data_IF_258811703817
#
_entry.id   IF_258811703817
#
_cell.length_a   1.000
_cell.length_b   1.000
_cell.length_c   1.000
_cell.angle_alpha   90.00
_cell.angle_beta   90.00
_cell.angle_gamma   90.00
#
_symmetry.space_group_name_H-M   'P 1'
#
loop_
_entity.id
_entity.type
_entity.pdbx_description
1 polymer ?
2 polymer ?
3 non-polymer ?
4 non-polymer ?
5 non-polymer ?
6 water ?
#
# COMPACT_ATOMS: atom_id res chain seq x y z
N UNK A 3 -17.42 -9.50 -1.31
CA UNK A 3 -15.94 -9.55 -1.49
C UNK A 3 -15.46 -8.40 -2.35
N UNK A 4 -14.40 -7.73 -1.89
CA UNK A 4 -13.85 -6.57 -2.58
C UNK A 4 -12.41 -6.76 -3.01
N UNK A 5 -12.11 -6.27 -4.20
CA UNK A 5 -10.75 -6.14 -4.70
C UNK A 5 -10.53 -4.72 -5.19
N UNK A 6 -9.61 -4.00 -4.53
CA UNK A 6 -9.16 -2.69 -5.01
C UNK A 6 -7.85 -2.89 -5.75
N UNK A 7 -7.78 -2.32 -6.95
CA UNK A 7 -6.57 -2.37 -7.78
C UNK A 7 -6.08 -0.95 -7.95
N UNK A 8 -5.00 -0.62 -7.25
CA UNK A 8 -4.40 0.70 -7.32
C UNK A 8 -3.34 0.69 -8.39
N UNK A 9 -3.45 1.60 -9.36
CA UNK A 9 -2.56 1.57 -10.50
C UNK A 9 -1.82 2.89 -10.67
N UNK A 10 -0.65 2.82 -11.28
CA UNK A 10 0.13 3.99 -11.60
C UNK A 10 -0.15 4.50 -12.99
N UNK A 11 0.40 5.69 -13.29
CA UNK A 11 0.59 6.08 -14.67
C UNK A 11 1.41 5.03 -15.41
N UNK A 12 1.27 5.01 -16.72
CA UNK A 12 2.06 4.14 -17.57
C UNK A 12 3.31 4.88 -18.05
N UNK A 13 4.44 4.20 -18.03
CA UNK A 13 5.72 4.74 -18.52
C UNK A 13 6.20 3.80 -19.61
N UNK A 14 6.16 4.25 -20.87
CA UNK A 14 6.47 3.36 -21.98
C UNK A 14 5.65 2.06 -21.85
N UNK A 15 4.38 2.21 -21.50
CA UNK A 15 3.45 1.10 -21.41
C UNK A 15 3.44 0.36 -20.09
N UNK A 16 4.45 0.55 -19.26
CA UNK A 16 4.58 -0.22 -18.03
C UNK A 16 3.88 0.51 -16.87
N UNK A 17 3.14 -0.26 -16.07
CA UNK A 17 2.49 0.26 -14.89
C UNK A 17 2.52 -0.75 -13.75
N UNK A 18 2.34 -0.26 -12.55
CA UNK A 18 2.29 -1.05 -11.34
C UNK A 18 0.85 -1.23 -10.90
N UNK A 19 0.53 -2.42 -10.38
CA UNK A 19 -0.78 -2.74 -9.84
C UNK A 19 -0.57 -3.34 -8.46
N UNK A 20 -1.21 -2.73 -7.47
CA UNK A 20 -1.22 -3.24 -6.11
C UNK A 20 -2.66 -3.62 -5.72
N UNK A 21 -2.83 -4.80 -5.14
CA UNK A 21 -4.14 -5.32 -4.78
C UNK A 21 -4.37 -5.15 -3.27
N UNK A 22 -5.43 -4.44 -2.92
CA UNK A 22 -5.88 -4.29 -1.53
C UNK A 22 -4.83 -3.75 -0.59
N UNK A 23 -3.90 -2.96 -1.11
CA UNK A 23 -2.96 -2.25 -0.25
C UNK A 23 -1.95 -3.11 0.47
N UNK A 24 -1.74 -4.34 0.03
CA UNK A 24 -0.78 -5.23 0.69
C UNK A 24 -0.21 -6.14 -0.37
N UNK A 25 0.91 -6.79 -0.09
CA UNK A 25 1.46 -7.76 -1.01
C UNK A 25 0.54 -8.96 -1.04
N UNK A 26 -0.16 -9.17 -2.14
CA UNK A 26 -1.25 -10.16 -2.13
C UNK A 26 -1.48 -10.84 -3.46
N UNK A 27 -0.54 -10.71 -4.40
CA UNK A 27 -0.68 -11.24 -5.74
C UNK A 27 0.34 -12.36 -5.98
N UNK A 28 -0.15 -13.55 -6.36
CA UNK A 28 0.70 -14.67 -6.76
C UNK A 28 1.11 -14.52 -8.23
N UNK A 29 2.05 -15.33 -8.69
CA UNK A 29 2.46 -15.22 -10.07
C UNK A 29 1.32 -15.51 -11.03
N UNK A 30 0.51 -16.51 -10.72
CA UNK A 30 -0.63 -16.81 -11.59
C UNK A 30 -1.67 -15.69 -11.59
N UNK A 31 -1.93 -15.13 -10.42
CA UNK A 31 -2.89 -14.03 -10.37
C UNK A 31 -2.34 -12.81 -11.10
N UNK A 32 -1.02 -12.60 -11.05
CA UNK A 32 -0.39 -11.48 -11.75
C UNK A 32 -0.65 -11.55 -13.25
N UNK A 33 -0.45 -12.74 -13.82
CA UNK A 33 -0.67 -12.91 -15.24
C UNK A 33 -2.15 -12.68 -15.59
N UNK A 34 -3.06 -13.15 -14.73
CA UNK A 34 -4.48 -12.92 -14.94
C UNK A 34 -4.86 -11.45 -14.85
N UNK A 35 -4.24 -10.71 -13.91
CA UNK A 35 -4.48 -9.26 -13.79
C UNK A 35 -4.02 -8.54 -15.03
N UNK A 36 -2.81 -8.82 -15.47
CA UNK A 36 -2.36 -8.13 -16.66
C UNK A 36 -3.29 -8.41 -17.85
N UNK A 37 -3.69 -9.67 -18.03
CA UNK A 37 -4.61 -10.01 -19.10
C UNK A 37 -5.92 -9.22 -18.99
N UNK A 38 -6.42 -9.06 -17.75
CA UNK A 38 -7.65 -8.32 -17.56
C UNK A 38 -7.50 -6.82 -17.85
N UNK A 39 -6.26 -6.32 -17.84
CA UNK A 39 -5.94 -4.96 -18.29
C UNK A 39 -5.51 -4.93 -19.77
N UNK A 40 -5.80 -5.99 -20.54
CA UNK A 40 -5.34 -6.09 -21.95
C UNK A 40 -3.83 -5.84 -22.06
N UNK A 41 -3.10 -6.41 -21.12
CA UNK A 41 -1.68 -6.18 -20.92
C UNK A 41 -0.97 -7.52 -20.68
N UNK A 42 0.35 -7.47 -20.61
CA UNK A 42 1.19 -8.64 -20.39
C UNK A 42 2.18 -8.36 -19.27
N UNK A 43 2.74 -9.40 -18.64
CA UNK A 43 3.86 -9.17 -17.72
C UNK A 43 5.01 -8.54 -18.51
N UNK A 44 5.62 -7.46 -18.00
CA UNK A 44 6.69 -6.83 -18.79
C UNK A 44 7.91 -7.71 -18.99
N UNK A 45 8.56 -7.53 -20.13
CA UNK A 45 9.90 -8.08 -20.28
C UNK A 45 10.88 -7.21 -19.51
N UNK A 46 12.07 -7.75 -19.27
CA UNK A 46 13.10 -6.97 -18.64
C UNK A 46 13.41 -5.70 -19.47
N UNK A 47 13.48 -5.84 -20.80
CA UNK A 47 13.70 -4.68 -21.67
C UNK A 47 12.65 -3.58 -21.45
N UNK A 48 11.38 -4.00 -21.35
CA UNK A 48 10.29 -3.05 -21.15
C UNK A 48 10.42 -2.33 -19.80
N UNK A 49 10.79 -3.08 -18.77
CA UNK A 49 10.97 -2.51 -17.46
C UNK A 49 12.17 -1.52 -17.42
N UNK A 50 13.27 -1.86 -18.10
CA UNK A 50 14.43 -0.97 -18.19
C UNK A 50 14.07 0.31 -18.92
N UNK A 51 13.29 0.22 -19.99
CA UNK A 51 12.86 1.41 -20.70
C UNK A 51 12.00 2.32 -19.80
N UNK A 52 11.06 1.74 -19.06
CA UNK A 52 10.20 2.49 -18.16
C UNK A 52 11.03 3.20 -17.09
N UNK A 53 11.97 2.50 -16.46
CA UNK A 53 12.85 3.09 -15.47
C UNK A 53 13.60 4.30 -16.03
N UNK A 54 14.06 4.17 -17.27
CA UNK A 54 14.89 5.18 -17.91
C UNK A 54 14.13 6.47 -18.07
N UNK A 55 12.81 6.41 -18.18
CA UNK A 55 12.02 7.63 -18.35
C UNK A 55 11.18 8.00 -17.13
N UNK A 56 11.58 7.51 -15.94
CA UNK A 56 11.04 8.06 -14.71
C UNK A 56 10.17 7.14 -13.84
N UNK A 57 10.06 5.86 -14.23
CA UNK A 57 9.25 4.90 -13.49
C UNK A 57 10.00 4.35 -12.30
N UNK A 58 9.47 4.57 -11.10
CA UNK A 58 9.96 3.92 -9.89
C UNK A 58 8.81 3.67 -8.94
N UNK A 59 8.97 2.64 -8.10
CA UNK A 59 8.02 2.38 -7.02
C UNK A 59 8.83 1.93 -5.81
N UNK A 60 8.15 1.82 -4.66
CA UNK A 60 8.76 1.22 -3.48
C UNK A 60 8.19 -0.18 -3.23
N UNK A 61 7.86 -0.91 -4.30
CA UNK A 61 7.19 -2.18 -4.18
C UNK A 61 7.77 -3.22 -5.10
N UNK A 62 7.95 -4.44 -4.58
CA UNK A 62 8.31 -5.57 -5.42
C UNK A 62 7.11 -6.07 -6.22
N UNK A 63 7.36 -6.49 -7.46
CA UNK A 63 6.29 -7.03 -8.25
C UNK A 63 6.80 -7.90 -9.38
N UNK A 64 5.92 -8.77 -9.86
CA UNK A 64 6.25 -9.66 -10.96
C UNK A 64 6.49 -8.93 -12.26
N UNK A 65 7.50 -9.41 -12.99
CA UNK A 65 7.58 -9.21 -14.44
C UNK A 65 7.75 -10.62 -15.04
N UNK A 66 7.93 -10.74 -16.34
CA UNK A 66 8.06 -12.07 -16.94
C UNK A 66 9.43 -12.65 -16.54
N UNK A 67 9.43 -13.72 -15.74
CA UNK A 67 10.59 -14.46 -15.27
C UNK A 67 11.33 -13.96 -14.02
N UNK A 68 10.85 -12.87 -13.40
CA UNK A 68 11.54 -12.26 -12.26
C UNK A 68 10.57 -11.49 -11.39
N UNK A 69 11.03 -11.17 -10.17
CA UNK A 69 10.35 -10.21 -9.31
C UNK A 69 11.32 -9.07 -9.11
N UNK A 70 10.86 -7.83 -9.30
CA UNK A 70 11.74 -6.67 -9.32
C UNK A 70 11.14 -5.48 -8.59
N UNK A 71 12.00 -4.50 -8.35
CA UNK A 71 11.56 -3.20 -7.87
C UNK A 71 12.37 -2.15 -8.63
N UNK A 72 11.69 -1.24 -9.36
CA UNK A 72 12.40 -0.24 -10.13
C UNK A 72 12.71 0.97 -9.26
N UNK A 73 14.00 1.35 -9.17
CA UNK A 73 14.45 2.45 -8.30
C UNK A 73 15.27 3.47 -9.06
N UNK A 74 14.91 4.71 -8.88
CA UNK A 74 15.63 5.82 -9.51
C UNK A 74 16.36 6.67 -8.45
N UNK A 75 15.66 7.00 -7.38
CA UNK A 75 16.23 7.81 -6.29
C UNK A 75 16.52 6.89 -5.10
N UNK A 76 17.75 6.88 -4.60
CA UNK A 76 18.02 5.97 -3.46
C UNK A 76 17.14 6.28 -2.26
N UNK A 77 16.50 5.26 -1.70
CA UNK A 77 15.74 5.40 -0.48
C UNK A 77 16.04 4.17 0.36
N UNK A 78 16.38 4.40 1.63
CA UNK A 78 16.82 3.35 2.49
C UNK A 78 15.76 2.25 2.73
N UNK A 79 14.48 2.55 2.51
CA UNK A 79 13.34 1.64 2.72
C UNK A 79 12.92 0.92 1.41
N UNK A 80 13.60 1.20 0.29
CA UNK A 80 13.18 0.66 -1.02
C UNK A 80 14.41 -0.02 -1.60
N UNK A 81 14.45 -1.35 -1.52
CA UNK A 81 15.61 -2.10 -2.03
C UNK A 81 16.93 -1.63 -1.42
N UNK A 82 16.91 -1.32 -0.12
CA UNK A 82 18.13 -1.05 0.64
C UNK A 82 19.01 -0.03 -0.05
N UNK A 83 18.36 1.03 -0.52
CA UNK A 83 19.04 2.16 -1.05
C UNK A 83 19.62 1.95 -2.46
N UNK A 84 19.36 0.81 -3.08
CA UNK A 84 19.83 0.57 -4.45
C UNK A 84 19.08 1.36 -5.49
N UNK A 85 19.73 1.59 -6.63
CA UNK A 85 19.07 2.17 -7.80
C UNK A 85 19.20 1.22 -8.98
N UNK A 86 18.31 1.35 -9.96
CA UNK A 86 18.20 0.44 -11.09
C UNK A 86 16.99 -0.47 -10.96
N UNK A 87 16.83 -1.37 -11.92
CA UNK A 87 15.83 -2.42 -11.80
C UNK A 87 16.45 -3.49 -10.90
N UNK A 88 16.02 -3.52 -9.65
CA UNK A 88 16.58 -4.41 -8.65
C UNK A 88 15.87 -5.73 -8.64
N UNK A 89 16.63 -6.82 -8.73
CA UNK A 89 16.05 -8.14 -8.90
C UNK A 89 16.05 -8.94 -7.59
N UNK A 90 14.88 -9.37 -7.14
CA UNK A 90 14.71 -10.11 -5.91
C UNK A 90 15.21 -11.56 -6.08
N UNK A 91 16.04 -11.98 -5.12
CA UNK A 91 16.71 -13.29 -5.09
C UNK A 91 16.13 -14.29 -4.06
N UNK A 92 15.11 -13.89 -3.30
CA UNK A 92 14.34 -14.77 -2.43
C UNK A 92 12.91 -14.42 -2.76
N UNK A 93 12.48 -14.92 -3.92
CA UNK A 93 11.31 -14.45 -4.66
C UNK A 93 10.11 -15.40 -4.60
N UNK A 94 9.83 -15.83 -3.37
CA UNK A 94 8.94 -16.94 -3.04
C UNK A 94 7.47 -16.61 -2.66
N UNK A 95 7.26 -15.42 -2.12
CA UNK A 95 5.99 -15.06 -1.48
C UNK A 95 5.00 -14.43 -2.47
N UNK A 96 4.03 -13.69 -1.95
CA UNK A 96 3.14 -12.87 -2.79
C UNK A 96 3.74 -11.48 -2.90
N UNK A 97 3.50 -10.83 -4.05
CA UNK A 97 4.04 -9.50 -4.29
C UNK A 97 2.95 -8.63 -4.89
N UNK A 98 3.35 -7.51 -5.49
CA UNK A 98 2.45 -6.78 -6.39
C UNK A 98 2.71 -7.30 -7.83
N UNK A 99 2.22 -6.62 -8.85
CA UNK A 99 2.63 -6.92 -10.21
C UNK A 99 2.89 -5.69 -11.02
N UNK A 100 3.70 -5.87 -12.06
CA UNK A 100 3.80 -4.91 -13.13
C UNK A 100 3.09 -5.47 -14.35
N UNK A 101 2.66 -4.58 -15.25
CA UNK A 101 2.00 -4.92 -16.49
C UNK A 101 2.48 -3.99 -17.59
N UNK A 102 2.43 -4.48 -18.83
CA UNK A 102 2.79 -3.72 -20.01
C UNK A 102 1.62 -3.70 -20.99
N UNK A 103 1.20 -2.49 -21.35
CA UNK A 103 0.11 -2.28 -22.29
C UNK A 103 0.65 -1.78 -23.61
N UNK A 104 0.55 -2.63 -24.64
CA UNK A 104 1.07 -2.33 -25.97
C UNK A 104 0.38 -1.16 -26.67
N UNK A 105 -0.79 -0.76 -26.18
CA UNK A 105 -1.53 0.36 -26.76
C UNK A 105 -1.07 1.72 -26.26
N UNK A 106 -0.41 1.74 -25.09
CA UNK A 106 -0.02 2.98 -24.42
C UNK A 106 0.96 3.76 -25.27
N UNK A 107 0.99 5.11 -25.09
CA UNK A 107 1.95 5.93 -25.81
C UNK A 107 3.39 5.76 -25.32
N UNK A 108 4.36 6.42 -26.00
CA UNK A 108 5.75 6.11 -25.74
C UNK A 108 6.32 6.57 -24.39
N UNK A 109 5.79 7.65 -23.85
CA UNK A 109 6.37 8.26 -22.66
C UNK A 109 5.43 8.03 -21.48
N UNK A 110 5.14 9.04 -20.69
CA UNK A 110 4.29 8.86 -19.51
C UNK A 110 2.84 9.15 -19.87
N UNK A 111 1.92 8.29 -19.43
CA UNK A 111 0.50 8.48 -19.66
C UNK A 111 -0.24 8.30 -18.37
N UNK A 112 -0.94 9.35 -17.92
CA UNK A 112 -1.68 9.32 -16.66
C UNK A 112 -3.19 9.34 -16.86
N UNK A 113 -3.61 9.11 -18.10
CA UNK A 113 -5.04 9.07 -18.51
C UNK A 113 -5.81 8.15 -17.60
N UNK A 114 -6.95 8.65 -17.13
CA UNK A 114 -7.72 8.00 -16.08
C UNK A 114 -8.24 6.69 -16.59
N UNK A 115 -8.06 5.63 -15.81
CA UNK A 115 -8.51 4.29 -16.22
C UNK A 115 -9.83 4.03 -15.51
N UNK A 116 -10.92 3.72 -16.25
CA UNK A 116 -12.26 3.77 -15.70
C UNK A 116 -12.93 2.41 -15.50
N UNK A 117 -12.24 1.32 -15.85
CA UNK A 117 -12.70 -0.03 -15.57
C UNK A 117 -11.53 -0.99 -15.76
N UNK A 118 -11.76 -2.24 -15.34
CA UNK A 118 -10.88 -3.35 -15.66
C UNK A 118 -11.47 -3.92 -16.96
N UNK A 119 -10.82 -3.67 -18.11
CA UNK A 119 -11.53 -3.76 -19.39
C UNK A 119 -11.77 -5.18 -19.89
N UNK A 120 -10.96 -6.14 -19.44
CA UNK A 120 -11.04 -7.49 -19.94
C UNK A 120 -11.26 -8.47 -18.79
N UNK A 121 -12.01 -8.02 -17.78
CA UNK A 121 -12.56 -8.91 -16.76
C UNK A 121 -13.68 -9.76 -17.37
N UNK A 122 -14.24 -10.69 -16.60
CA UNK A 122 -15.41 -11.45 -17.03
C UNK A 122 -16.45 -11.41 -15.90
N UNK A 123 -17.61 -12.05 -16.14
CA UNK A 123 -18.69 -12.07 -15.17
C UNK A 123 -18.33 -12.73 -13.86
N UNK A 124 -18.82 -12.11 -12.78
CA UNK A 124 -18.57 -12.63 -11.47
C UNK A 124 -19.15 -11.67 -10.45
N UNK A 125 -19.08 -12.05 -9.20
CA UNK A 125 -19.76 -11.32 -8.14
C UNK A 125 -18.87 -10.38 -7.30
N UNK A 126 -17.56 -10.31 -7.61
CA UNK A 126 -16.57 -9.49 -6.86
C UNK A 126 -16.78 -8.01 -7.18
N UNK A 127 -16.77 -7.16 -6.16
CA UNK A 127 -16.72 -5.72 -6.37
C UNK A 127 -15.28 -5.33 -6.63
N UNK A 128 -14.99 -4.96 -7.87
CA UNK A 128 -13.66 -4.62 -8.32
C UNK A 128 -13.57 -3.12 -8.56
N UNK A 129 -12.65 -2.47 -7.85
CA UNK A 129 -12.48 -1.01 -7.97
C UNK A 129 -11.12 -0.68 -8.54
N UNK A 130 -11.07 0.10 -9.61
CA UNK A 130 -9.83 0.67 -10.11
C UNK A 130 -9.61 1.98 -9.36
N UNK A 131 -8.42 2.14 -8.81
CA UNK A 131 -8.02 3.36 -8.12
C UNK A 131 -6.85 3.98 -8.85
N UNK A 132 -7.08 5.16 -9.41
CA UNK A 132 -6.03 5.90 -10.10
C UNK A 132 -5.15 6.67 -9.09
N UNK A 133 -4.05 7.21 -9.61
CA UNK A 133 -3.03 7.97 -8.85
C UNK A 133 -3.59 9.10 -8.00
N UNK A 134 -4.63 9.76 -8.50
CA UNK A 134 -5.28 10.90 -7.88
C UNK A 134 -6.34 10.47 -6.90
N UNK A 135 -6.50 9.16 -6.74
CA UNK A 135 -7.46 8.61 -5.83
C UNK A 135 -8.85 8.39 -6.39
N UNK A 136 -9.09 8.72 -7.65
CA UNK A 136 -10.42 8.49 -8.15
C UNK A 136 -10.65 6.99 -8.30
N UNK A 137 -11.85 6.60 -7.98
CA UNK A 137 -12.28 5.21 -7.89
C UNK A 137 -13.40 4.93 -8.89
N UNK A 138 -13.29 3.79 -9.57
CA UNK A 138 -14.29 3.32 -10.53
C UNK A 138 -14.64 1.88 -10.20
N UNK A 139 -15.92 1.58 -10.04
CA UNK A 139 -16.34 0.28 -9.49
C UNK A 139 -17.14 -0.55 -10.50
N UNK A 140 -16.88 -1.86 -10.55
CA UNK A 140 -17.65 -2.79 -11.38
C UNK A 140 -17.82 -4.09 -10.60
N UNK A 141 -18.64 -5.00 -11.14
CA UNK A 141 -18.80 -6.34 -10.59
C UNK A 141 -18.23 -7.34 -11.58
N UNK A 142 -17.37 -8.23 -11.11
CA UNK A 142 -16.81 -9.22 -12.03
C UNK A 142 -15.87 -10.18 -11.37
N UNK A 143 -14.99 -10.73 -12.20
CA UNK A 143 -13.96 -11.66 -11.79
C UNK A 143 -12.85 -11.59 -12.84
N UNK A 144 -11.63 -11.94 -12.45
CA UNK A 144 -10.52 -12.03 -13.42
C UNK A 144 -9.61 -13.24 -13.15
N UNK A 145 -9.80 -13.93 -12.04
CA UNK A 145 -8.88 -15.02 -11.65
C UNK A 145 -9.29 -16.31 -12.32
N UNK A 146 -8.30 -16.97 -12.91
CA UNK A 146 -8.53 -18.24 -13.60
C UNK A 146 -7.85 -19.43 -12.95
N UNK A 147 -7.11 -19.20 -11.87
CA UNK A 147 -6.45 -20.30 -11.23
C UNK A 147 -7.14 -20.64 -9.92
N UNK A 148 -7.73 -21.85 -9.81
CA UNK A 148 -8.47 -22.20 -8.59
C UNK A 148 -7.68 -21.99 -7.30
N UNK A 149 -6.37 -22.16 -7.35
CA UNK A 149 -5.56 -22.00 -6.16
C UNK A 149 -5.44 -20.56 -5.69
N UNK A 150 -5.74 -19.60 -6.57
CA UNK A 150 -5.83 -18.20 -6.17
C UNK A 150 -7.19 -17.85 -5.59
N UNK A 151 -8.18 -18.71 -5.83
CA UNK A 151 -9.54 -18.42 -5.37
C UNK A 151 -9.74 -19.11 -4.04
N UNK A 152 -9.30 -20.35 -3.93
CA UNK A 152 -9.25 -21.00 -2.63
C UNK A 152 -7.96 -21.78 -2.42
N UNK B 3 -6.41 15.08 -3.08
CA UNK B 3 -7.64 15.64 -2.46
C UNK B 3 -8.09 14.80 -1.25
N UNK B 4 -9.04 13.89 -1.47
CA UNK B 4 -9.32 12.73 -0.62
C UNK B 4 -8.14 12.07 0.06
N UNK B 5 -8.42 11.53 1.24
CA UNK B 5 -7.43 10.81 2.02
C UNK B 5 -8.03 9.49 2.46
N UNK B 6 -7.38 8.38 2.08
CA UNK B 6 -7.73 7.05 2.59
C UNK B 6 -6.75 6.68 3.68
N UNK B 7 -7.28 6.23 4.80
CA UNK B 7 -6.46 5.80 5.93
C UNK B 7 -6.73 4.31 6.14
N UNK B 8 -5.78 3.47 5.73
CA UNK B 8 -5.92 2.03 5.88
C UNK B 8 -5.31 1.60 7.19
N UNK B 9 -6.10 0.98 8.07
CA UNK B 9 -5.65 0.67 9.42
C UNK B 9 -5.66 -0.82 9.70
N UNK B 10 -4.85 -1.23 10.66
CA UNK B 10 -4.88 -2.58 11.14
C UNK B 10 -5.77 -2.73 12.37
N UNK B 11 -6.03 -3.99 12.72
CA UNK B 11 -6.44 -4.28 14.07
C UNK B 11 -5.41 -3.73 15.08
N UNK B 12 -5.87 -3.50 16.31
CA UNK B 12 -5.00 -3.06 17.38
C UNK B 12 -4.46 -4.26 18.15
N UNK B 13 -3.16 -4.25 18.43
CA UNK B 13 -2.50 -5.31 19.19
C UNK B 13 -1.93 -4.62 20.42
N UNK B 14 -2.46 -4.91 21.64
CA UNK B 14 -1.99 -4.22 22.85
C UNK B 14 -2.02 -2.71 22.61
N UNK B 15 -3.08 -2.25 21.93
CA UNK B 15 -3.26 -0.84 21.66
C UNK B 15 -2.55 -0.25 20.46
N UNK B 16 -1.63 -1.00 19.86
CA UNK B 16 -0.83 -0.52 18.72
C UNK B 16 -1.49 -0.88 17.41
N UNK B 17 -1.50 0.08 16.50
CA UNK B 17 -1.98 -0.17 15.15
C UNK B 17 -1.15 0.60 14.14
N UNK B 18 -1.25 0.18 12.89
CA UNK B 18 -0.57 0.78 11.75
C UNK B 18 -1.59 1.56 10.93
N UNK B 19 -1.15 2.72 10.44
CA UNK B 19 -1.95 3.53 9.54
C UNK B 19 -1.13 3.87 8.30
N UNK B 20 -1.69 3.57 7.13
CA UNK B 20 -1.07 3.88 5.84
C UNK B 20 -1.99 4.85 5.11
N UNK B 21 -1.43 5.94 4.59
CA UNK B 21 -2.19 6.97 3.91
C UNK B 21 -2.06 6.84 2.40
N UNK B 22 -3.21 6.69 1.73
CA UNK B 22 -3.29 6.70 0.27
C UNK B 22 -2.44 5.63 -0.41
N UNK B 23 -2.22 4.52 0.27
CA UNK B 23 -1.57 3.40 -0.36
C UNK B 23 -0.11 3.59 -0.72
N UNK B 24 0.57 4.54 -0.11
CA UNK B 24 1.99 4.71 -0.39
C UNK B 24 2.59 5.51 0.77
N UNK B 25 3.91 5.46 0.88
CA UNK B 25 4.60 6.14 1.96
C UNK B 25 4.39 7.64 1.79
N UNK B 26 3.66 8.29 2.68
CA UNK B 26 3.22 9.66 2.41
C UNK B 26 3.02 10.47 3.67
N UNK B 27 3.47 9.97 4.81
CA UNK B 27 3.25 10.63 6.10
C UNK B 27 4.57 11.22 6.64
N UNK B 28 4.59 12.50 6.98
CA UNK B 28 5.73 13.12 7.65
C UNK B 28 5.58 12.93 9.17
N UNK B 29 6.63 13.24 9.93
CA UNK B 29 6.53 13.10 11.38
C UNK B 29 5.44 13.99 11.98
N UNK B 30 5.32 15.22 11.50
CA UNK B 30 4.27 16.10 12.03
C UNK B 30 2.88 15.59 11.65
N UNK B 31 2.71 15.09 10.43
CA UNK B 31 1.42 14.56 10.09
C UNK B 31 1.10 13.29 10.88
N UNK B 32 2.11 12.48 11.16
CA UNK B 32 1.94 11.28 11.98
C UNK B 32 1.38 11.62 13.35
N UNK B 33 1.95 12.63 14.00
CA UNK B 33 1.49 13.03 15.32
C UNK B 33 0.03 13.50 15.22
N UNK B 34 -0.31 14.27 14.18
CA UNK B 34 -1.68 14.75 14.01
C UNK B 34 -2.65 13.61 13.73
N UNK B 35 -2.18 12.63 13.00
CA UNK B 35 -3.03 11.55 12.64
C UNK B 35 -3.30 10.64 13.87
N UNK B 36 -2.29 10.35 14.69
CA UNK B 36 -2.53 9.57 15.90
C UNK B 36 -3.50 10.33 16.82
N UNK B 37 -3.30 11.64 16.97
CA UNK B 37 -4.19 12.45 17.81
C UNK B 37 -5.63 12.36 17.31
N UNK B 38 -5.83 12.37 16.00
CA UNK B 38 -7.17 12.27 15.44
C UNK B 38 -7.84 10.90 15.65
N UNK B 39 -7.02 9.88 15.96
CA UNK B 39 -7.47 8.57 16.39
C UNK B 39 -7.46 8.43 17.93
N UNK B 40 -7.45 9.54 18.67
CA UNK B 40 -7.42 9.46 20.14
C UNK B 40 -6.23 8.66 20.64
N UNK B 41 -5.10 8.81 19.96
CA UNK B 41 -3.93 7.97 20.16
C UNK B 41 -2.64 8.80 20.15
N UNK B 42 -1.54 8.13 20.45
CA UNK B 42 -0.22 8.76 20.51
C UNK B 42 0.79 7.93 19.74
N UNK B 43 1.92 8.52 19.34
CA UNK B 43 2.96 7.69 18.73
C UNK B 43 3.44 6.66 19.76
N UNK B 44 3.56 5.39 19.40
CA UNK B 44 3.95 4.39 20.41
C UNK B 44 5.36 4.56 20.95
N UNK B 45 5.58 4.16 22.19
CA UNK B 45 6.92 3.95 22.66
C UNK B 45 7.48 2.63 22.14
N UNK B 46 8.80 2.50 22.19
CA UNK B 46 9.42 1.22 21.85
C UNK B 46 8.84 0.05 22.69
N UNK B 47 8.65 0.26 23.99
CA UNK B 47 8.10 -0.80 24.83
C UNK B 47 6.71 -1.19 24.35
N UNK B 48 5.89 -0.22 23.95
CA UNK B 48 4.55 -0.55 23.42
C UNK B 48 4.63 -1.36 22.14
N UNK B 49 5.58 -1.00 21.25
CA UNK B 49 5.79 -1.80 20.04
C UNK B 49 6.25 -3.21 20.37
N UNK B 50 7.16 -3.34 21.33
CA UNK B 50 7.66 -4.68 21.68
C UNK B 50 6.54 -5.56 22.23
N UNK B 51 5.64 -4.97 23.00
CA UNK B 51 4.52 -5.73 23.54
C UNK B 51 3.61 -6.18 22.39
N UNK B 52 3.30 -5.27 21.47
CA UNK B 52 2.48 -5.62 20.33
C UNK B 52 3.13 -6.73 19.53
N UNK B 53 4.45 -6.63 19.34
CA UNK B 53 5.18 -7.66 18.57
C UNK B 53 5.05 -9.03 19.22
N UNK B 54 5.12 -9.02 20.54
CA UNK B 54 5.11 -10.27 21.30
C UNK B 54 3.80 -11.02 21.18
N UNK B 55 2.74 -10.35 20.77
CA UNK B 55 1.44 -11.01 20.62
C UNK B 55 1.01 -11.10 19.15
N UNK B 56 1.93 -10.92 18.22
CA UNK B 56 1.65 -11.23 16.84
C UNK B 56 1.59 -10.07 15.86
N UNK B 57 1.87 -8.85 16.31
CA UNK B 57 1.83 -7.70 15.40
C UNK B 57 3.07 -7.63 14.50
N UNK B 58 2.85 -7.64 13.20
CA UNK B 58 3.93 -7.38 12.23
C UNK B 58 3.33 -6.76 10.99
N UNK B 59 4.16 -5.99 10.29
CA UNK B 59 3.76 -5.43 9.01
C UNK B 59 4.97 -5.46 8.07
N UNK B 60 4.75 -5.14 6.81
CA UNK B 60 5.87 -4.99 5.88
C UNK B 60 6.10 -3.51 5.57
N UNK B 61 5.83 -2.63 6.54
CA UNK B 61 5.90 -1.19 6.31
C UNK B 61 6.67 -0.48 7.42
N UNK B 62 7.49 0.49 7.05
CA UNK B 62 8.10 1.36 8.04
C UNK B 62 7.14 2.46 8.47
N UNK B 63 7.25 2.86 9.73
CA UNK B 63 6.40 3.91 10.25
C UNK B 63 6.97 4.57 11.49
N UNK B 64 6.54 5.81 11.71
CA UNK B 64 6.95 6.54 12.90
C UNK B 64 6.46 5.92 14.19
N UNK B 65 7.33 5.99 15.19
CA UNK B 65 6.98 5.82 16.58
C UNK B 65 7.64 6.97 17.35
N UNK B 66 7.55 6.94 18.68
CA UNK B 66 8.32 7.85 19.53
C UNK B 66 9.82 7.61 19.33
N UNK B 67 10.49 8.66 18.84
CA UNK B 67 11.94 8.58 18.78
C UNK B 67 12.61 7.79 17.68
N UNK B 68 11.82 7.15 16.81
CA UNK B 68 12.37 6.31 15.75
C UNK B 68 11.37 6.13 14.64
N UNK B 69 11.86 5.57 13.54
CA UNK B 69 11.05 4.96 12.48
C UNK B 69 11.39 3.47 12.51
N UNK B 70 10.37 2.61 12.54
CA UNK B 70 10.56 1.18 12.73
C UNK B 70 9.69 0.36 11.80
N UNK B 71 10.01 -0.94 11.76
CA UNK B 71 9.18 -1.93 11.10
C UNK B 71 9.13 -3.15 12.03
N UNK B 72 7.94 -3.58 12.46
CA UNK B 72 7.82 -4.73 13.36
C UNK B 72 7.78 -6.02 12.56
N UNK B 73 8.74 -6.90 12.84
CA UNK B 73 8.91 -8.14 12.07
C UNK B 73 8.99 -9.33 12.99
N UNK B 74 8.15 -10.32 12.73
CA UNK B 74 8.18 -11.61 13.44
C UNK B 74 8.83 -12.68 12.57
N UNK B 75 8.37 -12.80 11.33
CA UNK B 75 8.85 -13.81 10.39
C UNK B 75 9.84 -13.14 9.42
N UNK B 76 11.03 -13.71 9.19
CA UNK B 76 11.92 -13.09 8.19
C UNK B 76 11.33 -13.10 6.77
N UNK B 77 11.38 -11.96 6.11
CA UNK B 77 11.02 -11.89 4.69
C UNK B 77 12.00 -10.94 4.04
N UNK B 78 12.56 -11.37 2.90
CA UNK B 78 13.53 -10.59 2.16
C UNK B 78 13.01 -9.22 1.73
N UNK B 79 11.69 -9.11 1.55
CA UNK B 79 11.06 -7.85 1.08
C UNK B 79 10.68 -6.90 2.25
N UNK B 80 10.91 -7.31 3.51
CA UNK B 80 10.50 -6.53 4.67
C UNK B 80 11.71 -6.38 5.59
N UNK B 81 12.46 -5.29 5.44
CA UNK B 81 13.72 -5.09 6.17
C UNK B 81 14.72 -6.24 6.01
N UNK B 82 14.83 -6.77 4.79
CA UNK B 82 15.92 -7.70 4.45
C UNK B 82 16.12 -8.82 5.47
N UNK B 83 15.02 -9.50 5.80
CA UNK B 83 15.01 -10.65 6.69
C UNK B 83 15.24 -10.36 8.16
N UNK B 84 15.38 -9.08 8.52
CA UNK B 84 15.51 -8.70 9.92
C UNK B 84 14.24 -9.01 10.70
N UNK B 85 14.43 -9.21 12.01
CA UNK B 85 13.32 -9.40 12.93
C UNK B 85 13.43 -8.47 14.13
N UNK B 86 12.33 -8.40 14.88
CA UNK B 86 12.22 -7.50 16.00
C UNK B 86 11.50 -6.22 15.59
N UNK B 87 11.39 -5.30 16.53
CA UNK B 87 10.93 -3.96 16.18
C UNK B 87 12.15 -3.22 15.61
N UNK B 88 12.36 -3.39 14.32
CA UNK B 88 13.61 -3.04 13.68
C UNK B 88 13.71 -1.55 13.40
N UNK B 89 14.79 -0.92 13.88
CA UNK B 89 14.96 0.52 13.76
C UNK B 89 15.64 0.90 12.45
N UNK B 90 15.01 1.82 11.72
CA UNK B 90 15.57 2.37 10.49
C UNK B 90 16.61 3.44 10.81
N UNK B 91 17.81 3.30 10.28
CA UNK B 91 18.86 4.29 10.58
C UNK B 91 18.71 5.57 9.76
N UNK B 92 18.64 5.43 8.45
CA UNK B 92 18.48 6.58 7.54
C UNK B 92 17.00 6.84 7.42
N UNK B 93 16.53 7.80 8.19
CA UNK B 93 15.12 7.90 8.55
C UNK B 93 14.51 9.25 8.25
N UNK B 94 14.94 9.87 7.15
CA UNK B 94 14.60 11.25 6.82
C UNK B 94 13.47 11.43 5.79
N UNK B 95 12.88 10.32 5.33
CA UNK B 95 11.87 10.35 4.27
C UNK B 95 10.44 10.38 4.85
N UNK B 96 9.44 10.16 4.00
CA UNK B 96 8.06 9.99 4.45
C UNK B 96 7.81 8.50 4.64
N UNK B 97 6.99 8.16 5.63
CA UNK B 97 6.73 6.76 5.96
C UNK B 97 5.23 6.56 6.17
N UNK B 98 4.85 5.43 6.77
CA UNK B 98 3.53 5.27 7.36
C UNK B 98 3.64 5.73 8.82
N UNK B 99 2.64 5.43 9.66
CA UNK B 99 2.80 5.66 11.09
C UNK B 99 2.22 4.49 11.88
N UNK B 100 2.73 4.35 13.08
CA UNK B 100 2.09 3.56 14.11
C UNK B 100 1.45 4.51 15.12
N UNK B 101 0.44 3.99 15.83
CA UNK B 101 -0.27 4.73 16.85
C UNK B 101 -0.59 3.78 18.00
N UNK B 102 -0.70 4.35 19.21
CA UNK B 102 -1.05 3.61 20.41
C UNK B 102 -2.29 4.24 21.05
N UNK B 103 -3.28 3.39 21.33
CA UNK B 103 -4.50 3.82 21.98
C UNK B 103 -4.60 3.19 23.36
N UNK B 104 -4.75 4.05 24.37
CA UNK B 104 -4.73 3.63 25.77
C UNK B 104 -6.01 2.89 26.19
N UNK B 105 -7.12 3.10 25.49
CA UNK B 105 -8.39 2.45 25.81
C UNK B 105 -8.49 1.02 25.28
N UNK B 106 -7.73 0.72 24.24
CA UNK B 106 -7.81 -0.58 23.57
C UNK B 106 -7.48 -1.69 24.55
N UNK B 107 -8.01 -2.90 24.30
CA UNK B 107 -7.76 -4.03 25.20
C UNK B 107 -6.35 -4.62 25.01
N UNK B 108 -5.94 -5.55 25.88
CA UNK B 108 -4.55 -6.03 25.83
C UNK B 108 -4.19 -6.90 24.64
N UNK B 109 -5.15 -7.64 24.06
CA UNK B 109 -4.82 -8.52 22.95
C UNK B 109 -5.19 -7.87 21.61
N UNK B 110 -5.90 -8.56 20.74
CA UNK B 110 -6.17 -8.03 19.42
C UNK B 110 -7.60 -7.54 19.30
N UNK B 111 -7.75 -6.29 18.93
CA UNK B 111 -9.06 -5.68 18.73
C UNK B 111 -9.22 -5.34 17.26
N UNK B 112 -10.15 -6.02 16.62
CA UNK B 112 -10.48 -5.79 15.23
C UNK B 112 -11.82 -5.11 15.04
N UNK B 113 -12.44 -4.60 16.10
CA UNK B 113 -13.71 -3.89 15.97
C UNK B 113 -13.60 -2.87 14.85
N UNK B 114 -14.62 -2.81 13.99
CA UNK B 114 -14.57 -1.83 12.92
C UNK B 114 -14.47 -0.42 13.44
N UNK B 115 -13.60 0.36 12.79
CA UNK B 115 -13.46 1.77 13.06
C UNK B 115 -14.25 2.49 12.00
N UNK B 116 -15.24 3.26 12.44
CA UNK B 116 -16.27 3.74 11.53
C UNK B 116 -16.24 5.26 11.33
N UNK B 117 -15.22 5.92 11.90
CA UNK B 117 -14.91 7.32 11.60
C UNK B 117 -13.53 7.62 12.18
N UNK B 118 -13.02 8.80 11.83
CA UNK B 118 -11.82 9.34 12.45
C UNK B 118 -12.37 10.19 13.60
N UNK B 119 -12.21 9.74 14.87
CA UNK B 119 -13.06 10.22 15.97
C UNK B 119 -12.68 11.56 16.59
N UNK B 120 -11.47 12.04 16.34
CA UNK B 120 -11.00 13.25 16.95
C UNK B 120 -10.42 14.18 15.89
N UNK B 121 -11.08 14.20 14.75
CA UNK B 121 -10.80 15.15 13.69
C UNK B 121 -11.46 16.51 14.00
N UNK B 122 -11.42 17.42 13.03
CA UNK B 122 -12.11 18.68 13.17
C UNK B 122 -12.73 19.02 11.81
N UNK B 123 -13.44 20.15 11.76
CA UNK B 123 -14.13 20.50 10.54
C UNK B 123 -13.15 20.73 9.39
N UNK B 124 -13.55 20.30 8.21
CA UNK B 124 -12.79 20.61 7.03
C UNK B 124 -13.40 19.98 5.81
N UNK B 125 -12.80 20.28 4.64
CA UNK B 125 -13.38 19.92 3.37
C UNK B 125 -12.88 18.58 2.78
N UNK B 126 -11.99 17.87 3.45
CA UNK B 126 -11.39 16.67 2.87
C UNK B 126 -12.34 15.49 3.02
N UNK B 127 -12.43 14.65 1.99
CA UNK B 127 -13.13 13.36 2.12
C UNK B 127 -12.17 12.35 2.70
N UNK B 128 -12.43 11.94 3.93
CA UNK B 128 -11.53 11.05 4.68
C UNK B 128 -12.23 9.71 4.82
N UNK B 129 -11.58 8.65 4.36
CA UNK B 129 -12.15 7.31 4.43
C UNK B 129 -11.27 6.44 5.31
N UNK B 130 -11.88 5.79 6.31
CA UNK B 130 -11.22 4.76 7.10
C UNK B 130 -11.42 3.43 6.38
N UNK B 131 -10.35 2.69 6.16
CA UNK B 131 -10.42 1.36 5.57
C UNK B 131 -9.94 0.37 6.60
N UNK B 132 -10.84 -0.49 7.06
CA UNK B 132 -10.50 -1.50 8.06
C UNK B 132 -9.76 -2.68 7.44
N UNK B 133 -9.19 -3.53 8.27
CA UNK B 133 -8.41 -4.66 7.78
C UNK B 133 -9.24 -5.58 6.91
N UNK B 134 -10.54 -5.66 7.21
CA UNK B 134 -11.46 -6.48 6.41
C UNK B 134 -11.92 -5.81 5.11
N UNK B 135 -11.36 -4.64 4.79
CA UNK B 135 -11.69 -3.92 3.56
C UNK B 135 -12.90 -3.00 3.65
N UNK B 136 -13.60 -2.96 4.78
CA UNK B 136 -14.78 -2.11 4.88
C UNK B 136 -14.40 -0.64 5.06
N UNK B 137 -15.09 0.20 4.28
CA UNK B 137 -14.77 1.62 4.14
C UNK B 137 -15.83 2.47 4.78
N UNK B 138 -15.42 3.51 5.49
CA UNK B 138 -16.34 4.45 6.14
C UNK B 138 -15.86 5.87 5.79
N UNK B 139 -16.73 6.71 5.25
CA UNK B 139 -16.34 8.01 4.70
C UNK B 139 -16.97 9.18 5.44
N UNK B 140 -16.18 10.24 5.68
CA UNK B 140 -16.64 11.47 6.32
C UNK B 140 -15.96 12.65 5.66
N UNK B 141 -16.43 13.86 5.98
CA UNK B 141 -15.71 15.10 5.65
C UNK B 141 -15.01 15.61 6.88
N UNK B 142 -13.77 16.08 6.74
CA UNK B 142 -13.11 16.70 7.88
C UNK B 142 -11.72 17.15 7.52
N UNK B 143 -10.94 17.39 8.54
CA UNK B 143 -9.51 17.65 8.43
C UNK B 143 -8.87 17.21 9.74
N UNK B 144 -7.58 16.86 9.69
CA UNK B 144 -6.84 16.52 10.89
C UNK B 144 -5.44 17.14 10.93
N UNK B 145 -4.97 17.68 9.81
CA UNK B 145 -3.62 18.21 9.71
C UNK B 145 -3.55 19.63 10.22
N UNK B 146 -2.52 19.91 11.02
CA UNK B 146 -2.33 21.22 11.64
C UNK B 146 -1.03 21.90 11.18
N UNK B 147 -0.22 21.25 10.36
CA UNK B 147 1.01 21.87 9.86
C UNK B 147 0.80 22.28 8.43
N UNK B 148 0.89 23.60 8.13
CA UNK B 148 0.71 24.06 6.75
C UNK B 148 1.63 23.38 5.75
N UNK B 149 2.84 23.03 6.17
CA UNK B 149 3.78 22.38 5.27
C UNK B 149 3.36 20.98 4.85
N UNK B 150 2.53 20.33 5.67
CA UNK B 150 1.99 19.03 5.29
C UNK B 150 0.87 19.17 4.28
N UNK B 151 0.03 20.20 4.45
CA UNK B 151 -1.13 20.38 3.60
C UNK B 151 -0.74 21.00 2.24
N UNK B 152 0.16 21.99 2.29
CA UNK B 152 0.61 22.72 1.09
C UNK B 152 2.13 22.61 0.97
N UNK B 153 2.64 21.48 0.47
CA UNK B 153 4.10 21.37 0.32
C UNK B 153 4.65 22.38 -0.69
N UNK C 1 -15.37 7.29 24.22
CA UNK C 1 -14.89 8.71 24.28
C UNK C 1 -13.44 8.87 23.84
N UNK C 2 -12.61 7.88 24.16
CA UNK C 2 -11.18 7.91 23.81
C UNK C 2 -10.74 6.67 23.02
N UNK C 3 -11.66 5.99 22.37
CA UNK C 3 -11.34 4.81 21.57
C UNK C 3 -10.84 5.18 20.17
N UNK C 4 -10.16 4.24 19.52
CA UNK C 4 -9.81 4.39 18.11
C UNK C 4 -11.12 4.57 17.33
#
# INVERSE_FOLDING_TARGET
AMAQIDLNITCRFAGVFHVEKNGRYSISRTEAADLCKAFNSTLPTMAQMEKALSIGFETCRYGFIEGHVVIPRIHPNSICAANNTGVYILTSNTSQYDTYCFNASAPPEEDCTSVTDLPNAFDGPITITIVNRDGTRYVQKGEYRTNPEDIYP
AMAQIDLNITCRFAGVFHVEKNGRYSISRTEAADLCKAFNSTLPTMAQMEKALSIGFETCRYGFIEGHVVIPRIHPNSICAANNTGVYILTSNTSQYDTYCFNASAPPEEDCTSVTDLPNAFDGPITITIVNRDGTRYVQKGEYRTNPEDIYP
AAAV
#
